data_IF_653712949426
#
_entry.id   IF_653712949426
#
_cell.length_a   1.000
_cell.length_b   1.000
_cell.length_c   1.000
_cell.angle_alpha   90.00
_cell.angle_beta   90.00
_cell.angle_gamma   90.00
#
_symmetry.space_group_name_H-M   'P 1'
#
loop_
_entity.id
_entity.type
_entity.pdbx_description
1 polymer ?
#
# COMPACT_ATOMS: atom_id res chain seq x y z
N UNK A 1 12.93 1.35 11.44
CA UNK A 1 12.71 0.31 12.67
C UNK A 1 14.05 -0.41 12.98
N UNK A 2 14.48 -0.60 14.51
CA UNK A 2 15.18 -1.27 14.54
C UNK A 2 14.81 -2.29 15.73
N UNK A 3 14.22 -3.32 15.13
CA UNK A 3 14.16 -4.34 16.39
C UNK A 3 13.27 -5.38 15.64
N UNK A 4 14.18 -6.44 15.12
CA UNK A 4 13.12 -7.74 14.76
C UNK A 4 12.48 -8.34 16.45
N UNK A 5 11.14 -8.39 16.71
CA UNK A 5 10.80 -8.41 17.89
C UNK A 5 11.35 -10.34 18.12
N UNK A 6 12.19 -10.45 18.94
CA UNK A 6 12.05 -11.64 18.99
C UNK A 6 10.89 -12.15 20.23
N UNK A 7 10.59 -13.43 19.72
CA UNK A 7 9.66 -14.03 21.21
C UNK A 7 10.00 -13.72 22.52
N UNK A 8 9.15 -13.09 23.55
CA UNK A 8 9.55 -13.12 24.64
C UNK A 8 9.40 -14.24 25.19
N UNK A 9 9.36 -15.73 24.73
CA UNK A 9 9.69 -16.70 25.78
C UNK A 9 10.76 -17.45 25.57
N UNK A 10 11.63 -16.83 23.98
CA UNK A 10 12.99 -17.36 24.27
C UNK A 10 13.70 -17.03 25.22
N UNK A 11 14.31 -17.35 26.43
CA UNK A 11 15.35 -17.04 27.28
C UNK A 11 16.52 -17.60 26.88
N UNK A 12 18.15 -17.41 27.05
CA UNK A 12 18.88 -17.76 26.61
C UNK A 12 19.80 -19.34 26.17
N UNK A 13 18.56 -20.07 27.00
CA UNK A 13 19.03 -21.23 28.08
C UNK A 13 18.72 -22.21 26.75
N UNK A 14 17.98 -22.56 25.65
CA UNK A 14 17.49 -24.01 25.33
C UNK A 14 18.48 -24.14 24.09
N UNK A 15 19.55 -24.95 24.40
CA UNK A 15 20.90 -25.37 23.75
C UNK A 15 20.36 -26.52 23.40
N UNK A 16 19.30 -27.02 24.54
CA UNK A 16 18.65 -28.69 24.10
C UNK A 16 17.19 -28.45 24.40
N UNK A 17 16.29 -28.92 23.18
CA UNK A 17 14.80 -29.05 23.30
C UNK A 17 14.25 -30.90 23.11
N UNK A 18 13.51 -30.79 24.52
CA UNK A 18 12.44 -31.92 24.68
C UNK A 18 11.48 -32.44 23.46
N UNK A 19 12.13 -33.12 22.71
CA UNK A 19 11.36 -33.28 21.26
C UNK A 19 11.24 -35.24 21.06
N UNK A 20 9.68 -35.19 20.13
CA UNK A 20 9.35 -36.64 20.01
C UNK A 20 9.91 -36.65 18.79
N UNK A 21 11.09 -38.17 18.41
CA UNK A 21 11.65 -37.66 17.62
C UNK A 21 11.09 -38.02 16.64
N UNK A 22 10.16 -39.06 16.38
CA UNK A 22 8.38 -39.40 15.35
C UNK A 22 8.09 -38.30 15.13
N UNK A 23 7.75 -36.59 16.22
CA UNK A 23 7.43 -35.64 14.91
C UNK A 23 8.22 -34.76 14.40
N UNK A 24 9.45 -34.94 14.46
CA UNK A 24 10.38 -34.31 13.50
C UNK A 24 10.47 -34.88 12.12
N UNK A 25 10.06 -33.66 11.12
CA UNK A 25 9.87 -34.07 9.95
C UNK A 25 11.63 -33.83 9.55
N UNK A 26 12.01 -34.65 8.41
CA UNK A 26 13.41 -35.34 8.16
C UNK A 26 13.62 -35.30 6.88
N UNK A 27 12.51 -35.46 5.92
CA UNK A 27 12.49 -35.40 4.44
C UNK A 27 12.40 -34.10 3.76
N UNK A 28 12.62 -33.59 3.01
CA UNK A 28 12.44 -32.45 1.91
C UNK A 28 11.00 -32.39 1.48
N UNK A 29 10.34 -32.92 1.58
CA UNK A 29 8.73 -32.98 1.55
C UNK A 29 8.19 -32.27 2.67
N UNK A 30 8.35 -33.74 4.18
CA UNK A 30 7.26 -33.32 4.95
C UNK A 30 8.20 -31.49 5.61
N UNK A 31 9.39 -31.32 5.44
CA UNK A 31 10.11 -30.15 6.21
C UNK A 31 9.52 -28.87 4.73
N UNK A 32 9.26 -28.75 3.95
CA UNK A 32 8.55 -28.19 3.75
C UNK A 32 6.69 -28.04 3.58
N UNK A 33 5.87 -28.97 3.85
CA UNK A 33 4.55 -28.93 4.66
C UNK A 33 5.14 -28.53 5.79
N UNK A 34 6.18 -28.64 6.42
CA UNK A 34 6.20 -27.53 7.55
C UNK A 34 6.35 -26.06 7.94
N UNK A 35 7.11 -25.83 7.29
CA UNK A 35 7.59 -24.88 6.52
C UNK A 35 6.48 -23.92 6.13
N UNK A 36 5.41 -24.33 5.05
CA UNK A 36 4.55 -23.94 4.60
C UNK A 36 3.29 -23.21 5.61
N UNK A 37 2.91 -23.68 6.86
CA UNK A 37 2.35 -23.46 7.89
C UNK A 37 2.62 -21.99 8.35
N UNK A 38 2.67 -20.95 7.16
CA UNK A 38 3.42 -19.47 8.00
C UNK A 38 2.08 -18.88 9.11
N UNK A 39 1.26 -19.53 9.55
CA UNK A 39 0.65 -18.85 10.96
C UNK A 39 1.04 -20.00 12.55
N UNK A 40 2.11 -20.69 12.36
CA UNK A 40 2.85 -21.37 12.87
C UNK A 40 4.53 -21.27 13.29
N UNK A 41 4.81 -21.03 15.08
CA UNK A 41 5.95 -21.16 15.37
C UNK A 41 6.77 -22.78 14.77
N UNK A 42 7.80 -22.10 13.73
CA UNK A 42 8.88 -24.02 13.19
C UNK A 42 10.14 -23.44 14.30
N UNK A 43 10.39 -25.00 14.67
CA UNK A 43 11.59 -24.88 15.42
C UNK A 43 12.72 -25.91 14.15
N UNK A 44 13.79 -25.74 13.77
CA UNK A 44 14.88 -25.95 13.55
C UNK A 44 15.47 -26.71 14.42
N UNK A 45 15.56 -28.17 14.60
CA UNK A 45 16.13 -29.10 14.99
C UNK A 45 17.68 -30.16 14.54
N UNK A 46 18.15 -30.81 15.82
CA UNK A 46 19.30 -31.46 14.86
C UNK A 46 19.10 -32.64 16.26
N UNK A 47 19.32 -33.92 16.08
CA UNK A 47 19.23 -34.65 16.41
C UNK A 47 20.29 -36.01 15.45
N UNK A 48 21.24 -36.85 16.39
CA UNK A 48 22.55 -37.30 15.49
C UNK A 48 23.02 -36.25 14.77
N UNK A 49 23.38 -36.69 13.32
CA UNK A 49 23.48 -35.45 12.01
C UNK A 49 22.85 -35.32 11.33
N UNK A 50 21.37 -36.07 11.83
CA UNK A 50 20.08 -35.01 10.84
C UNK A 50 19.98 -33.81 11.33
N UNK A 51 19.23 -32.89 10.37
CA UNK A 51 18.42 -32.02 10.66
C UNK A 51 16.97 -32.04 10.22
N UNK A 52 16.14 -31.21 10.53
CA UNK A 52 14.63 -31.40 10.63
C UNK A 52 13.81 -30.13 11.29
N UNK A 53 12.71 -30.47 10.65
CA UNK A 53 11.55 -29.92 11.19
C UNK A 53 10.79 -29.70 12.31
N UNK A 54 9.60 -29.37 12.98
CA UNK A 54 8.99 -29.58 13.77
C UNK A 54 8.13 -28.36 14.24
N UNK A 55 6.82 -28.70 14.31
CA UNK A 55 5.79 -27.09 14.94
C UNK A 55 5.88 -27.05 17.00
N UNK A 56 5.41 -25.91 17.22
CA UNK A 56 5.38 -25.77 18.39
C UNK A 56 4.33 -26.45 18.96
N UNK A 57 3.29 -26.77 18.21
CA UNK A 57 2.31 -27.90 19.22
C UNK A 57 2.63 -29.43 18.72
N UNK A 58 3.83 -29.85 18.04
CA UNK A 58 4.59 -31.05 18.16
C UNK A 58 5.36 -31.42 19.87
N UNK A 59 5.44 -30.01 19.80
CA UNK A 59 6.65 -29.89 21.08
C UNK A 59 5.87 -29.75 22.84
N UNK A 60 4.75 -29.27 22.80
CA UNK A 60 3.78 -29.50 23.80
C UNK A 60 3.50 -31.10 24.12
N UNK A 61 3.01 -31.83 23.64
CA UNK A 61 2.91 -33.00 23.60
C UNK A 61 3.57 -33.81 23.80
N UNK A 62 5.30 -33.60 24.45
CA UNK A 62 6.23 -34.66 24.63
C UNK A 62 6.42 -34.92 25.85
N UNK A 63 6.08 -36.44 26.28
CA UNK A 63 6.84 -36.98 28.01
C UNK A 63 7.84 -37.58 27.37
N UNK A 64 8.86 -36.99 26.31
CA UNK A 64 10.06 -37.89 25.81
C UNK A 64 11.57 -36.71 26.59
N UNK A 65 12.15 -38.26 27.33
CA UNK A 65 13.57 -37.64 27.46
C UNK A 65 14.60 -37.52 26.58
N UNK A 66 13.99 -37.67 25.55
CA UNK A 66 15.44 -37.55 24.26
C UNK A 66 15.07 -36.48 24.12
N UNK A 67 16.56 -35.26 24.00
CA UNK A 67 16.82 -33.73 24.09
C UNK A 67 17.73 -33.98 22.39
N UNK A 68 16.77 -32.70 21.68
CA UNK A 68 17.25 -32.63 20.35
C UNK A 68 18.25 -31.39 20.97
N UNK A 69 18.86 -31.46 19.67
CA UNK A 69 19.98 -29.61 19.77
C UNK A 69 19.11 -28.68 18.88
N UNK A 70 18.45 -27.39 19.63
CA UNK A 70 17.81 -26.40 18.83
C UNK A 70 18.51 -25.32 17.91
N UNK A 71 18.68 -25.42 16.60
CA UNK A 71 19.32 -24.98 15.53
C UNK A 71 18.90 -23.20 15.51
N UNK A 72 17.40 -23.21 15.76
CA UNK A 72 16.84 -21.55 14.88
C UNK A 72 15.41 -22.09 15.32
N UNK A 73 14.49 -21.20 14.32
CA UNK A 73 13.14 -21.15 14.54
C UNK A 73 12.75 -20.10 13.31
N UNK A 74 11.23 -20.45 13.01
CA UNK A 74 11.07 -19.37 12.19
C UNK A 74 9.43 -18.91 12.77
N UNK A 75 9.02 -18.36 12.98
CA UNK A 75 8.01 -17.00 13.86
C UNK A 75 6.76 -17.06 13.41
N UNK A 76 5.46 -16.99 13.20
CA UNK A 76 4.31 -16.92 12.86
C UNK A 76 4.92 -15.44 11.85
N UNK A 77 4.00 -15.65 10.06
CA UNK A 77 4.62 -14.57 9.71
C UNK A 77 2.96 -14.82 8.59
N UNK A 78 1.61 -13.52 9.40
CA UNK A 78 0.87 -13.11 8.59
C UNK A 78 1.26 -12.30 7.30
N UNK A 79 -0.10 -12.65 6.65
CA UNK A 79 0.27 -11.65 5.27
C UNK A 79 0.29 -10.12 5.71
N UNK A 80 -0.57 -9.81 6.44
CA UNK A 80 -1.07 -8.14 6.83
C UNK A 80 0.72 -7.59 7.55
N UNK A 81 1.61 -8.41 7.70
CA UNK A 81 2.78 -8.35 8.48
C UNK A 81 4.09 -7.86 7.14
N UNK A 82 3.88 -8.13 6.20
CA UNK A 82 4.05 -7.47 5.18
C UNK A 82 3.40 -6.05 4.66
N UNK A 83 4.75 -5.19 4.13
CA UNK A 83 4.32 -3.80 3.67
C UNK A 83 3.90 -2.87 5.05
N UNK A 84 3.18 -1.86 4.95
CA UNK A 84 2.92 -0.92 5.87
C UNK A 84 1.77 -1.32 6.43
N UNK A 85 1.37 -1.33 8.35
CA UNK A 85 0.37 -1.56 8.57
C UNK A 85 -0.37 -0.09 8.59
N UNK A 86 -0.22 0.73 8.35
CA UNK A 86 -0.80 2.00 8.22
C UNK A 86 -1.24 2.17 6.72
N UNK A 87 -0.94 1.54 6.02
CA UNK A 87 -1.08 1.21 4.44
C UNK A 87 -2.73 0.74 4.89
N UNK A 88 -2.31 -0.50 5.26
CA UNK A 88 -3.48 -1.31 5.64
C UNK A 88 -4.60 -0.74 6.22
N UNK A 89 -4.59 0.02 7.20
CA UNK A 89 -5.39 0.43 8.11
C UNK A 89 -5.96 1.71 7.62
N UNK A 90 -5.51 2.28 6.78
CA UNK A 90 -6.16 4.05 6.52
C UNK A 90 -7.04 3.47 5.16
N UNK A 91 -6.48 2.24 4.23
CA UNK A 91 -7.49 1.72 2.90
C UNK A 91 -8.53 0.99 3.24
N UNK A 92 -8.37 0.11 4.33
CA UNK A 92 -8.99 -0.96 4.76
C UNK A 92 -8.98 -2.18 4.35
N UNK A 93 -7.67 -2.58 4.01
CA UNK A 93 -7.23 -3.69 3.42
C UNK A 93 -6.83 -5.06 4.07
N UNK A 94 -7.39 -6.19 3.40
CA UNK A 94 -5.99 -7.20 4.65
C UNK A 94 -4.50 -7.67 3.70
N UNK A 95 -3.98 -7.05 3.11
CA UNK A 95 -2.38 -6.73 2.97
C UNK A 95 -2.70 -5.66 2.21
N UNK A 96 -0.86 -5.45 2.23
CA UNK A 96 -0.64 -4.19 1.83
C UNK A 96 -0.19 -4.35 0.13
N UNK A 97 -1.23 -4.28 -0.58
CA UNK A 97 -1.09 -4.90 -1.80
C UNK A 97 -2.55 -3.99 -2.25
N UNK A 98 -2.42 -3.36 -4.07
CA UNK A 98 -3.31 -2.98 -5.14
C UNK A 98 -2.94 -3.15 -6.35
N UNK A 99 -4.15 -3.76 -7.09
CA UNK A 99 -3.79 -3.77 -8.58
C UNK A 99 -3.75 -1.84 -9.50
N UNK A 100 -2.95 -1.71 -10.01
CA UNK A 100 -2.72 -0.66 -10.67
C UNK A 100 -3.61 -0.55 -12.03
N UNK A 101 -3.75 0.58 -12.10
CA UNK A 101 -4.92 0.96 -13.41
C UNK A 101 -4.12 0.80 -14.84
N UNK A 102 -5.16 0.15 -15.59
CA UNK A 102 -5.19 -0.13 -16.80
C UNK A 102 -5.89 0.59 -18.12
N UNK A 103 -5.47 0.86 -18.48
CA UNK A 103 -6.08 2.24 -19.81
C UNK A 103 -7.72 1.46 -20.33
N UNK A 104 -8.63 2.75 -20.41
CA UNK A 104 -9.90 1.77 -21.72
C UNK A 104 -10.59 0.98 -20.52
N UNK A 105 -10.52 1.32 -19.48
CA UNK A 105 -11.55 -0.30 -19.27
C UNK A 105 -11.27 -1.60 -18.36
N UNK A 106 -9.44 -1.63 -18.89
CA UNK A 106 -8.66 -2.75 -18.92
C UNK A 106 -8.68 -3.54 -17.67
N UNK A 107 -8.19 -2.64 -16.20
CA UNK A 107 -8.49 -2.49 -14.94
C UNK A 107 -10.17 -2.29 -14.80
N UNK A 108 -11.10 -3.37 -15.17
CA UNK A 108 -12.48 -2.99 -15.51
C UNK A 108 -13.70 -3.39 -13.59
N UNK A 109 -14.62 -2.84 -13.73
CA UNK A 109 -15.67 -2.23 -12.81
C UNK A 109 -15.47 -4.38 -12.09
N UNK A 110 -15.53 -5.34 -13.09
CA UNK A 110 -15.28 -6.80 -12.32
C UNK A 110 -13.95 -7.11 -11.99
N UNK A 111 -12.62 -6.21 -12.13
CA UNK A 111 -11.51 -6.31 -11.21
C UNK A 111 -11.97 -5.83 -10.34
N UNK A 112 -12.32 -4.71 -10.09
CA UNK A 112 -12.22 -3.88 -9.16
C UNK A 112 -13.29 -4.30 -8.12
N UNK A 113 -13.90 -4.43 -8.53
CA UNK A 113 -15.59 -5.96 -7.37
C UNK A 113 -14.95 -6.69 -6.84
N UNK A 114 -14.16 -7.59 -7.36
CA UNK A 114 -13.49 -8.90 -7.23
C UNK A 114 -12.19 -8.28 -5.85
N UNK A 115 -11.29 -7.38 -6.26
CA UNK A 115 -10.62 -7.48 -5.11
C UNK A 115 -11.09 -6.35 -4.38
N UNK A 116 -11.87 -5.92 -4.06
CA UNK A 116 -12.74 -5.16 -3.21
C UNK A 116 -13.69 -5.71 -1.78
N UNK A 117 -13.75 -6.95 -2.65
CA UNK A 117 -14.72 -8.10 -2.06
C UNK A 117 -13.59 -9.02 -0.81
N UNK A 118 -12.28 -9.28 -1.30
CA UNK A 118 -11.15 -9.76 -0.53
C UNK A 118 -10.66 -8.77 -0.01
N UNK A 119 -10.62 -7.57 0.31
CA UNK A 119 -10.30 -6.52 0.89
C UNK A 119 -8.66 -6.54 0.59
N UNK A 120 -8.93 -6.02 -0.86
CA UNK A 120 -7.04 -5.62 -1.95
C UNK A 120 -7.54 -4.00 -2.49
N UNK A 121 -7.06 -2.95 -2.68
CA UNK A 121 -7.51 -2.19 -3.04
C UNK A 121 -7.51 -2.36 -4.89
N UNK A 122 -7.86 -1.76 -5.66
CA UNK A 122 -7.74 -1.42 -7.26
C UNK A 122 -8.24 -0.62 -7.61
N UNK A 123 -7.70 -0.10 -8.62
CA UNK A 123 -7.78 1.45 -9.41
C UNK A 123 -8.62 1.05 -10.64
N UNK A 124 -9.46 1.46 -11.04
CA UNK A 124 -10.38 1.61 -12.15
C UNK A 124 -9.72 2.27 -13.05
N UNK A 125 -9.84 1.79 -14.19
CA UNK A 125 -9.20 2.03 -15.76
C UNK A 125 -9.83 3.32 -16.24
N UNK A 126 -9.97 4.79 -15.60
CA UNK A 126 -10.81 5.53 -15.97
C UNK A 126 -9.54 6.41 -17.66
N UNK A 127 -8.62 6.17 -17.60
CA UNK A 127 -7.54 6.57 -18.78
C UNK A 127 -8.68 6.02 -19.81
N UNK A 128 -9.03 7.51 -20.95
CA UNK A 128 -9.63 7.18 -22.27
C UNK A 128 -11.08 6.76 -22.19
N UNK A 129 -11.82 7.04 -20.85
CA UNK A 129 -13.07 6.67 -21.63
C UNK A 129 -13.97 7.75 -21.23
N UNK A 130 -15.05 8.03 -21.84
CA UNK A 130 -16.04 9.33 -21.76
C UNK A 130 -16.71 8.98 -20.28
N UNK A 131 -17.04 10.52 -20.24
CA UNK A 131 -17.10 10.77 -18.44
C UNK A 131 -18.66 10.21 -18.08
N UNK A 132 -19.56 9.57 -19.18
CA UNK A 132 -20.86 9.12 -19.01
C UNK A 132 -20.14 7.52 -18.76
N UNK A 133 -19.00 6.95 -19.01
CA UNK A 133 -18.91 5.54 -19.12
C UNK A 133 -18.18 5.53 -17.24
N UNK A 134 -17.51 6.79 -17.01
CA UNK A 134 -16.99 6.94 -16.01
C UNK A 134 -17.92 6.79 -14.67
N UNK A 135 -18.94 7.47 -15.01
CA UNK A 135 -20.15 8.00 -14.11
C UNK A 135 -20.92 6.21 -13.49
N UNK A 136 -21.29 5.75 -15.00
CA UNK A 136 -21.82 4.40 -14.81
C UNK A 136 -21.10 3.46 -13.88
N UNK A 137 -19.86 3.47 -14.38
CA UNK A 137 -18.34 2.65 -13.49
C UNK A 137 -18.64 3.01 -12.04
N UNK A 138 -18.68 4.59 -11.51
CA UNK A 138 -18.61 4.34 -10.36
C UNK A 138 -19.57 4.02 -9.90
N UNK A 139 -21.08 4.61 -10.21
CA UNK A 139 -22.21 3.97 -9.45
C UNK A 139 -22.31 2.32 -9.69
N UNK A 140 -21.39 1.58 -10.22
CA UNK A 140 -21.43 -0.08 -10.74
C UNK A 140 -20.38 -0.93 -9.17
N UNK A 141 -19.54 0.03 -9.12
CA UNK A 141 -18.60 0.04 -8.28
C UNK A 141 -19.23 0.01 -6.84
N UNK A 142 -19.56 1.18 -6.62
CA UNK A 142 -19.96 2.05 -5.42
C UNK A 142 -21.26 1.47 -4.42
N UNK A 143 -22.15 0.77 -5.70
CA UNK A 143 -23.57 -0.32 -5.38
C UNK A 143 -23.23 -1.81 -4.98
N UNK A 144 -21.75 -1.77 -5.42
CA UNK A 144 -21.25 -3.50 -4.79
C UNK A 144 -20.04 -3.64 -3.72
N UNK A 145 -19.92 -2.08 -3.62
CA UNK A 145 -18.51 -1.94 -2.39
C UNK A 145 -19.20 -0.68 -1.75
N UNK A 146 -20.17 -0.43 -1.39
CA UNK A 146 -20.64 0.87 -0.48
C UNK A 146 -19.70 1.40 0.35
N UNK A 147 -18.68 0.64 0.85
CA UNK A 147 -17.67 1.13 2.09
C UNK A 147 -16.30 1.21 1.43
N UNK A 148 -16.59 0.59 0.26
CA UNK A 148 -14.88 0.31 -0.45
C UNK A 148 -14.51 -1.23 -0.14
N UNK A 149 -13.04 -1.24 -0.72
CA UNK A 149 -12.29 -0.39 -1.02
C UNK A 149 -12.05 -0.82 -2.61
N UNK A 150 -11.55 0.62 -2.41
CA UNK A 150 -11.60 1.14 -4.33
C UNK A 150 -10.87 2.39 -4.20
N UNK A 151 -10.27 2.46 -6.00
CA UNK A 151 -10.06 3.35 -6.38
C UNK A 151 -10.15 3.86 -7.97
N UNK A 152 -10.17 5.18 -7.95
CA UNK A 152 -9.66 5.34 -9.33
C UNK A 152 -8.64 6.10 -9.82
N UNK A 153 -8.44 6.05 -11.74
CA UNK A 153 -7.48 6.45 -11.58
C UNK A 153 -7.85 7.94 -12.26
N UNK A 154 -6.90 8.82 -11.93
CA UNK A 154 -6.80 10.11 -13.06
C UNK A 154 -5.59 10.48 -13.09
N UNK A 155 -6.05 9.87 -14.79
CA UNK A 155 -4.70 10.47 -15.72
C UNK A 155 -4.73 12.25 -15.97
N UNK A 156 -2.99 12.14 -16.32
CA UNK A 156 -3.18 13.76 -15.92
C UNK A 156 -2.73 13.64 -18.05
N UNK A 157 -3.39 14.75 -18.55
CA UNK A 157 -3.94 14.80 -19.76
C UNK A 157 -3.43 16.34 -20.48
N UNK A 158 -2.24 16.52 -20.95
CA UNK A 158 -1.90 17.84 -20.79
C UNK A 158 -2.50 18.74 -22.06
N UNK A 159 -2.55 17.62 -22.91
CA UNK A 159 -2.82 18.47 -24.19
C UNK A 159 -4.63 18.84 -23.76
N UNK A 160 -5.05 18.53 -22.98
CA UNK A 160 -6.70 18.00 -22.63
C UNK A 160 -7.74 18.05 -21.29
N UNK A 161 -6.85 19.40 -20.76
CA UNK A 161 -7.21 19.40 -19.14
C UNK A 161 -8.69 19.19 -18.45
N UNK A 162 -9.83 19.64 -19.90
CA UNK A 162 -10.76 19.70 -19.39
C UNK A 162 -11.37 18.02 -19.23
N UNK A 163 -10.50 17.13 -19.57
CA UNK A 163 -10.88 15.78 -19.25
C UNK A 163 -10.46 15.46 -17.86
N UNK A 164 -9.46 16.13 -17.39
CA UNK A 164 -9.22 15.77 -15.99
C UNK A 164 -9.93 16.62 -14.93
N UNK A 165 -10.33 17.90 -15.32
CA UNK A 165 -11.83 18.66 -14.73
C UNK A 165 -12.69 17.26 -14.31
N UNK A 166 -13.32 17.47 -15.44
CA UNK A 166 -14.43 16.62 -15.85
C UNK A 166 -14.38 15.18 -14.83
N UNK A 167 -13.27 14.46 -14.96
CA UNK A 167 -13.18 13.32 -14.00
C UNK A 167 -12.74 13.39 -11.97
N UNK A 168 -12.00 14.83 -12.21
CA UNK A 168 -12.24 15.55 -10.50
C UNK A 168 -13.84 15.79 -10.04
N UNK A 169 -14.37 16.50 -11.67
CA UNK A 169 -16.02 16.67 -10.49
C UNK A 169 -16.86 15.62 -10.72
N UNK A 170 -16.88 14.26 -11.32
CA UNK A 170 -17.49 13.63 -10.83
C UNK A 170 -17.14 12.10 -9.98
N UNK A 171 -15.56 12.17 -9.08
CA UNK A 171 -14.96 11.81 -7.93
C UNK A 171 -15.54 12.54 -6.75
N UNK A 172 -16.03 13.92 -7.27
CA UNK A 172 -16.48 15.03 -6.08
C UNK A 172 -18.02 14.34 -6.08
N UNK A 173 -18.75 14.82 -7.11
CA UNK A 173 -19.91 14.43 -7.19
C UNK A 173 -20.22 13.11 -6.24
N UNK A 174 -19.71 12.56 -6.99
CA UNK A 174 -19.98 10.84 -5.82
C UNK A 174 -18.85 10.26 -4.92
N UNK A 175 -18.60 11.44 -4.42
CA UNK A 175 -18.15 10.92 -3.36
C UNK A 175 -16.58 9.75 -3.38
N UNK A 176 -15.76 9.39 -4.70
CA UNK A 176 -14.71 8.80 -4.66
C UNK A 176 -13.76 9.44 -3.63
N UNK A 177 -13.57 8.41 -2.72
CA UNK A 177 -12.63 8.58 -1.72
C UNK A 177 -10.87 8.40 -2.03
N UNK A 178 -10.51 7.63 -3.06
CA UNK A 178 -9.34 6.98 -3.56
C UNK A 178 -8.90 7.55 -5.12
N UNK A 179 -7.79 8.16 -5.17
CA UNK A 179 -7.25 7.79 -6.85
C UNK A 179 -5.90 7.40 -6.62
N UNK A 180 -5.86 6.96 -7.99
CA UNK A 180 -4.25 6.67 -8.54
C UNK A 180 -3.99 7.91 -9.79
N UNK A 181 -3.27 8.58 -9.23
CA UNK A 181 -2.90 10.29 -9.76
C UNK A 181 -1.56 9.19 -10.85
N UNK A 182 -1.72 8.96 -11.85
CA UNK A 182 -0.73 8.80 -13.06
C UNK A 182 -0.57 9.70 -13.78
N UNK A 183 0.94 9.60 -14.57
CA UNK A 183 1.45 10.42 -15.78
C UNK A 183 1.23 12.20 -15.29
N UNK A 184 1.33 12.45 -14.37
CA UNK A 184 1.16 13.98 -13.74
C UNK A 184 3.40 14.31 -14.26
N UNK A 185 3.17 15.56 -14.81
CA UNK A 185 4.61 15.79 -14.82
C UNK A 185 4.85 17.32 -13.91
N UNK A 186 3.46 17.05 -12.84
CA UNK A 186 3.77 18.08 -11.65
C UNK A 186 2.54 18.42 -11.06
N UNK A 187 2.00 19.20 -10.08
CA UNK A 187 0.82 19.61 -9.69
C UNK A 187 -0.18 20.39 -10.55
N UNK A 188 -1.50 20.14 -10.64
CA UNK A 188 -2.84 20.70 -11.31
C UNK A 188 -3.74 21.32 -10.51
N UNK A 189 -4.12 22.33 -11.12
CA UNK A 189 -5.64 22.99 -10.02
C UNK A 189 -6.18 21.32 -9.88
N UNK A 190 -6.68 20.79 -10.84
CA UNK A 190 -7.75 19.88 -10.77
C UNK A 190 -7.21 18.80 -9.37
N UNK A 191 -6.11 18.12 -9.36
CA UNK A 191 -5.83 17.25 -8.60
C UNK A 191 -5.37 17.93 -6.95
N UNK A 192 -5.23 19.30 -7.22
CA UNK A 192 -5.07 19.74 -5.91
C UNK A 192 -6.03 19.96 -5.41
N UNK A 193 -7.32 20.66 -5.90
CA UNK A 193 -8.66 20.48 -6.17
C UNK A 193 -9.47 19.30 -5.65
N UNK A 194 -9.24 18.51 -6.19
CA UNK A 194 -9.33 17.07 -5.15
C UNK A 194 -9.00 16.38 -4.19
N UNK A 195 -8.01 16.97 -3.55
CA UNK A 195 -7.01 16.63 -2.49
C UNK A 195 -7.80 17.14 -1.56
N UNK A 196 -7.98 18.92 -1.54
CA UNK A 196 -8.22 19.58 -0.80
C UNK A 196 -9.37 19.44 -0.16
N UNK A 197 -10.70 19.50 -1.86
CA UNK A 197 -11.94 19.35 -0.93
C UNK A 197 -12.21 18.21 -0.14
N UNK A 198 -11.08 17.21 0.35
CA UNK A 198 -11.28 16.24 1.11
C UNK A 198 -11.41 16.70 2.40
N UNK A 199 -10.50 17.22 2.69
CA UNK A 199 -9.86 18.00 4.00
C UNK A 199 -11.13 18.51 4.75
N UNK A 200 -11.23 18.58 5.99
CA UNK A 200 -11.71 19.20 7.06
C UNK A 200 -10.99 18.95 8.62
N UNK A 201 -11.85 19.59 9.64
CA UNK A 201 -11.10 19.17 10.95
C UNK A 201 -12.31 17.92 11.47
N UNK A 202 -11.81 17.07 12.28
CA UNK A 202 -12.71 16.12 13.13
C UNK A 202 -13.01 16.54 14.42
N UNK A 203 -14.08 15.92 15.00
CA UNK A 203 -14.81 16.60 16.52
C UNK A 203 -13.71 16.75 17.30
N UNK A 204 -12.20 15.83 17.18
CA UNK A 204 -11.14 16.40 17.99
C UNK A 204 -10.01 17.33 17.71
N UNK A 205 -10.72 18.66 16.84
CA UNK A 205 -10.05 19.60 15.67
C UNK A 205 -8.45 19.14 15.55
N UNK A 206 -8.57 17.57 14.97
CA UNK A 206 -7.54 17.23 14.09
C UNK A 206 -7.63 16.88 12.55
N UNK A 207 -6.57 16.98 11.34
CA UNK A 207 -6.78 17.27 10.41
C UNK A 207 -7.41 15.96 9.77
N UNK A 208 -8.58 15.86 9.29
CA UNK A 208 -9.04 14.44 8.74
C UNK A 208 -8.80 14.54 6.96
N UNK A 209 -7.97 13.74 6.84
CA UNK A 209 -8.44 13.58 5.14
C UNK A 209 -9.19 13.00 4.41
N UNK A 210 -10.09 13.16 4.07
CA UNK A 210 -11.46 12.19 3.02
C UNK A 210 -11.51 11.50 2.02
N UNK A 211 -10.25 12.66 0.80
CA UNK A 211 -9.93 12.52 -0.30
C UNK A 211 -8.43 12.33 -0.24
N UNK A 212 -8.17 10.67 -0.87
CA UNK A 212 -6.81 10.23 -0.42
C UNK A 212 -6.02 9.86 -1.55
N UNK A 213 -5.09 10.18 -2.18
CA UNK A 213 -4.04 10.57 -3.37
C UNK A 213 -3.40 9.16 -3.33
N UNK A 214 -2.85 8.23 -3.78
CA UNK A 214 -1.73 7.43 -4.53
C UNK A 214 -1.31 8.39 -6.03
N UNK A 215 -0.01 8.79 -5.71
CA UNK A 215 0.28 9.30 -6.91
C UNK A 215 1.68 7.85 -7.64
N UNK A 216 1.48 8.10 -8.68
CA UNK A 216 2.39 7.04 -9.49
C UNK A 216 3.24 7.90 -10.34
N UNK A 217 4.61 7.28 -10.10
CA UNK A 217 5.76 8.32 -10.35
C UNK A 217 6.70 7.32 -11.15
N UNK A 218 7.67 7.83 -11.57
CA UNK A 218 9.10 7.39 -11.83
C UNK A 218 10.22 8.74 -11.78
N UNK A 219 9.69 9.41 -11.50
CA UNK A 219 10.58 10.62 -11.21
C UNK A 219 10.58 11.51 -10.03
N UNK A 220 11.85 11.69 -9.33
CA UNK A 220 12.05 12.16 -7.69
C UNK A 220 11.40 13.70 -8.03
N UNK A 221 11.45 14.41 -9.20
CA UNK A 221 11.24 15.99 -9.38
C UNK A 221 9.83 16.07 -9.33
N UNK A 222 8.87 15.37 -9.76
CA UNK A 222 7.66 14.80 -9.62
C UNK A 222 7.13 14.14 -8.17
N UNK A 223 7.92 13.34 -7.77
CA UNK A 223 7.88 12.46 -6.76
C UNK A 223 7.49 13.99 -5.30
N UNK A 224 8.78 14.71 -5.47
CA UNK A 224 8.70 15.92 -4.27
C UNK A 224 7.49 17.05 -4.64
N UNK A 225 6.76 17.08 -5.30
CA UNK A 225 5.70 17.93 -5.60
C UNK A 225 4.51 17.30 -5.37
N UNK A 226 4.30 15.96 -5.37
CA UNK A 226 3.15 15.20 -4.20
C UNK A 226 3.70 14.90 -3.00
N UNK A 227 5.20 15.15 -2.50
CA UNK A 227 5.12 15.01 -1.03
C UNK A 227 5.13 16.09 -0.55
N UNK A 228 5.30 17.31 -1.02
CA UNK A 228 5.06 19.05 -0.74
C UNK A 228 3.44 18.61 -0.09
N UNK A 229 3.40 19.83 0.48
CA UNK A 229 2.01 20.54 0.61
C UNK A 229 1.32 21.33 -0.61
N UNK A 230 -0.11 21.36 -1.06
CA UNK A 230 -0.13 21.87 -2.25
C UNK A 230 0.00 23.45 -2.05
N UNK A 231 0.48 24.30 -3.40
CA UNK A 231 1.42 25.37 -3.67
C UNK A 231 0.46 26.28 -3.58
N UNK A 232 0.65 27.21 -2.78
CA UNK A 232 -0.04 28.18 -1.83
C UNK A 232 -1.03 29.17 -3.46
N UNK A 233 -0.12 29.25 -3.90
CA UNK A 233 -0.68 30.51 -5.15
C UNK A 233 -2.25 29.95 -5.91
N UNK A 234 -1.71 27.91 -6.06
CA UNK A 234 -3.46 27.53 -6.73
C UNK A 234 -4.00 27.12 -5.92
N UNK A 235 -4.28 27.31 -4.51
CA UNK A 235 -4.76 27.55 -3.49
C UNK A 235 -5.63 28.60 -3.51
N UNK A 236 -5.04 29.46 -3.56
CA UNK A 236 -5.61 31.16 -3.77
C UNK A 236 -6.24 31.15 -5.01
N UNK A 237 -5.94 30.89 -5.74
CA UNK A 237 -6.97 30.64 -7.28
C UNK A 237 -8.12 29.86 -7.08
N UNK A 238 -7.91 28.73 -6.17
CA UNK A 238 -8.83 27.83 -5.89
C UNK A 238 -10.46 28.48 -4.91
N UNK A 239 -9.73 29.19 -3.94
CA UNK A 239 -10.64 29.86 -3.22
C UNK A 239 -11.53 31.07 -3.64
N UNK A 240 -10.49 31.73 -5.11
CA UNK A 240 -11.60 32.56 -5.82
C UNK A 240 -12.52 32.40 -6.47
N UNK A 241 -12.12 31.11 -7.06
CA UNK A 241 -13.07 30.52 -8.22
C UNK A 241 -14.51 29.53 -7.08
N UNK A 242 -13.92 29.77 -5.55
CA UNK A 242 -14.63 29.22 -4.70
C UNK A 242 -15.01 27.28 -4.92
N UNK A 243 -14.06 26.90 -5.83
CA UNK A 243 -13.89 25.75 -5.76
C UNK A 243 -13.35 24.97 -4.74
N UNK A 244 -12.72 25.56 -3.32
CA UNK A 244 -12.41 25.17 -2.88
C UNK A 244 -12.81 26.51 -1.61
N UNK A 245 -12.74 25.51 -0.03
CA UNK A 245 -13.04 26.42 1.16
C UNK A 245 -11.35 27.71 1.87
N UNK A 246 -11.45 28.44 2.39
CA UNK A 246 -10.44 29.19 3.03
C UNK A 246 -9.94 27.91 4.17
N UNK A 247 -10.65 27.47 5.03
CA UNK A 247 -10.23 26.60 5.52
C UNK A 247 -9.56 25.26 5.01
N UNK A 248 -10.05 24.77 3.96
CA UNK A 248 -9.46 23.62 3.58
C UNK A 248 -8.01 23.99 2.81
N UNK A 249 -7.98 25.33 2.14
CA UNK A 249 -6.78 25.79 1.92
C UNK A 249 -6.23 26.30 2.54
N UNK A 250 -5.96 26.49 4.34
CA UNK A 250 -5.34 26.48 5.43
C UNK A 250 -5.05 25.07 5.41
N UNK A 251 -5.59 24.06 6.05
CA UNK A 251 -5.00 22.63 6.11
C UNK A 251 -4.59 22.00 5.11
N UNK A 252 -4.69 22.45 3.66
CA UNK A 252 -3.71 21.73 2.76
C UNK A 252 -1.78 22.08 2.57
N UNK A 253 -1.92 23.28 4.10
CA UNK A 253 -0.34 23.52 4.08
C UNK A 253 0.01 22.67 5.38
N UNK A 254 -0.71 21.96 5.85
CA UNK A 254 -0.23 21.27 7.03
C UNK A 254 -0.29 19.45 6.74
N UNK A 255 -0.62 19.26 5.00
CA UNK A 255 -0.70 17.57 4.55
C UNK A 255 -0.01 17.62 3.53
N UNK A 256 0.41 16.18 3.48
CA UNK A 256 1.44 16.47 1.64
C UNK A 256 -0.02 15.85 0.67
N UNK A 257 0.71 16.65 -0.56
CA UNK A 257 -0.38 16.37 -1.74
C UNK A 257 -0.98 14.75 -1.93
N UNK A 258 -0.31 13.92 -2.10
CA UNK A 258 -0.31 12.04 -2.16
C UNK A 258 -0.34 11.75 -0.39
N UNK A 259 -1.01 10.76 -0.33
CA UNK A 259 -0.89 9.88 1.44
C UNK A 259 0.35 8.93 0.83
N UNK A 260 0.17 8.73 -0.75
CA UNK A 260 1.34 7.36 -0.97
C UNK A 260 1.91 7.84 -2.51
N UNK A 261 3.06 7.54 -2.05
CA UNK A 261 3.72 7.44 -3.58
C UNK A 261 4.10 6.12 -3.81
N UNK A 262 3.33 5.70 -5.21
CA UNK A 262 3.51 4.55 -5.86
C UNK A 262 5.06 4.88 -6.99
N UNK A 263 6.44 4.12 -6.86
CA UNK A 263 7.71 3.78 -7.40
C UNK A 263 7.01 3.23 -8.61
N UNK A 264 6.79 3.78 -9.49
CA UNK A 264 6.63 2.55 -11.18
C UNK A 264 8.11 2.72 -11.58
N UNK A 265 8.72 1.56 -11.62
CA UNK A 265 9.89 0.74 -12.41
C UNK A 265 9.79 0.56 -13.82
N UNK A 266 10.31 -0.24 -14.43
CA UNK A 266 10.20 -0.87 -15.64
C UNK A 266 8.47 -1.66 -15.43
N UNK A 267 7.54 -1.38 -16.53
CA UNK A 267 6.72 -1.37 -16.76
C UNK A 267 5.79 -1.95 -17.78
N UNK A 268 4.96 -2.62 -18.05
CA UNK A 268 3.88 -2.94 -19.30
C UNK A 268 3.01 -1.45 -19.48
N UNK A 269 3.05 -0.70 -20.94
CA UNK A 269 2.92 0.47 -21.42
C UNK A 269 3.71 1.49 -20.70
N UNK A 270 3.32 2.93 -20.59
CA UNK A 270 4.14 3.69 -20.78
C UNK A 270 5.25 3.72 -19.71
N UNK A 271 6.30 3.43 -19.69
CA UNK A 271 7.39 3.62 -18.46
C UNK A 271 8.41 4.54 -18.95
N UNK A 272 9.63 4.76 -18.11
CA UNK A 272 10.51 5.61 -18.34
C UNK A 272 11.81 4.24 -18.28
N UNK A 273 11.25 2.94 -18.59
CA UNK A 273 12.14 1.37 -18.10
C UNK A 273 13.50 2.14 -17.02
N UNK A 274 12.98 2.22 -15.81
CA UNK A 274 13.82 2.67 -14.82
C UNK A 274 14.03 1.01 -13.81
N UNK A 275 15.24 1.03 -13.67
CA UNK A 275 15.28 -0.29 -12.29
C UNK A 275 15.06 -0.21 -10.75
N UNK A 276 13.69 -0.90 -10.93
CA UNK A 276 12.83 -0.98 -9.70
C UNK A 276 14.13 -0.80 -8.37
N UNK A 277 14.97 -1.59 -8.15
CA UNK A 277 16.44 -1.48 -7.35
C UNK A 277 17.10 -0.46 -6.75
N UNK A 278 17.16 0.82 -7.80
CA UNK A 278 18.04 1.48 -7.77
C UNK A 278 16.84 2.72 -7.38
N UNK A 279 15.87 3.32 -8.19
CA UNK A 279 14.52 4.22 -8.11
C UNK A 279 13.65 3.75 -6.93
N UNK A 280 13.77 2.84 -6.36
CA UNK A 280 12.90 2.74 -4.90
C UNK A 280 13.67 3.22 -3.30
N UNK A 281 15.31 3.10 -3.72
CA UNK A 281 15.48 3.68 -2.14
C UNK A 281 15.98 4.86 -2.89
N UNK A 282 15.92 5.68 -3.70
CA UNK A 282 16.11 7.09 -3.94
C UNK A 282 14.68 7.63 -3.54
N UNK A 283 13.88 7.23 -3.58
CA UNK A 283 12.23 7.74 -3.71
C UNK A 283 12.16 7.40 -1.72
N UNK A 284 12.40 6.43 -0.93
CA UNK A 284 12.56 6.28 0.24
C UNK A 284 13.54 7.48 0.94
N UNK A 285 14.65 7.72 0.20
CA UNK A 285 15.29 8.97 1.30
C UNK A 285 15.05 10.14 0.85
N UNK A 286 14.32 10.47 -0.13
CA UNK A 286 13.35 11.40 -0.47
C UNK A 286 12.30 11.86 0.22
N UNK A 287 11.43 10.58 0.47
CA UNK A 287 10.28 10.68 1.85
C UNK A 287 10.90 10.67 3.01
N UNK A 288 12.07 10.48 3.25
CA UNK A 288 11.94 10.99 4.70
C UNK A 288 12.95 12.27 5.07
N UNK A 289 13.39 12.69 4.02
CA UNK A 289 14.31 14.28 3.86
C UNK A 289 12.41 15.30 3.75
N UNK A 290 11.69 15.00 2.97
CA UNK A 290 10.16 15.75 3.01
C UNK A 290 9.36 15.55 4.90
N UNK A 291 9.91 14.20 5.54
CA UNK A 291 8.76 13.82 6.26
C UNK A 291 9.52 14.61 7.57
N UNK A 292 10.53 14.54 7.60
CA UNK A 292 11.53 15.75 8.30
C UNK A 292 11.13 17.35 8.13
N UNK A 293 11.51 17.45 7.13
CA UNK A 293 10.96 18.73 6.67
C UNK A 293 9.82 19.47 6.93
N UNK A 294 8.24 18.66 6.98
CA UNK A 294 6.98 19.09 7.35
C UNK A 294 6.44 18.73 8.26
N UNK A 295 7.36 17.28 8.72
CA UNK A 295 6.46 16.73 10.37
C UNK A 295 5.01 16.58 10.04
N UNK A 296 4.57 16.23 9.25
CA UNK A 296 3.77 15.64 9.11
C UNK A 296 3.22 14.39 10.08
N UNK A 297 1.86 14.64 10.80
CA UNK A 297 1.10 13.77 11.45
C UNK A 297 1.08 12.01 10.92
N UNK A 298 0.96 12.09 10.17
CA UNK A 298 1.19 10.81 9.50
C UNK A 298 2.42 10.64 8.26
N UNK A 299 2.89 9.31 8.37
CA UNK A 299 4.56 9.33 7.59
C UNK A 299 3.65 8.90 5.89
N UNK A 300 4.18 9.80 5.18
CA UNK A 300 3.56 9.38 3.49
C UNK A 300 4.70 8.25 3.22
N UNK A 301 3.82 7.05 2.51
CA UNK A 301 4.37 5.62 2.23
C UNK A 301 4.91 5.81 0.56
N UNK A 302 5.89 4.58 0.89
CA UNK A 302 6.10 4.56 -0.08
C UNK A 302 6.04 3.89 -0.92
N UNK A 303 5.30 2.73 -1.88
CA UNK A 303 5.21 1.77 -2.49
C UNK A 303 5.69 1.80 -3.81
N UNK A 304 6.30 0.22 -4.56
CA UNK A 304 6.36 0.23 -5.99
C UNK A 304 5.64 -0.59 -6.93
N UNK A 305 5.60 -0.87 -8.06
CA UNK A 305 5.13 -1.19 -9.35
C UNK A 305 6.17 -1.56 -10.32
N UNK A 306 6.36 -2.02 -11.33
CA UNK A 306 6.79 -2.51 -12.05
C UNK A 306 8.02 -3.82 -11.87
N UNK A 307 7.96 -4.41 -12.55
CA UNK A 307 8.50 -5.96 -12.50
C UNK A 307 8.35 -7.03 -11.98
N UNK A 308 7.28 -6.79 -10.80
CA UNK A 308 6.55 -7.46 -9.54
C UNK A 308 5.67 -7.95 -10.41
N UNK A 309 6.13 -10.00 -11.07
CA UNK A 309 4.97 -10.93 -11.27
C UNK A 309 5.31 -12.11 -10.66
N UNK A 310 6.31 -12.16 -9.21
CA UNK A 310 6.87 -13.57 -8.64
C UNK A 310 6.79 -13.68 -7.04
N UNK A 311 6.67 -14.56 -6.54
CA UNK A 311 6.65 -13.98 -4.86
C UNK A 311 7.92 -13.85 -4.82
N UNK A 312 9.20 -14.01 -5.82
CA UNK A 312 10.51 -13.39 -5.65
C UNK A 312 11.09 -12.30 -6.47
N UNK A 313 9.91 -11.11 -6.37
CA UNK A 313 10.31 -9.46 -6.82
C UNK A 313 9.63 -8.75 -5.67
#
# INVERSE_FOLDING_TARGET
MKKVLLDSEIKDNFTKLKIVPELVSYTDEEICDKLLQLEKTCYIVKNGDSVGVCIKEDMDKSSSDKLSVFLGQALPLKINQLGDREFINFYGLKMAYMTGSMANGIASENLVISSGKVGLLSSFGAAGLLPSIIEQSINKIQKALPVGPYAFNLIHSPSEEAIERAAVDLYLKYRVRTVEASAFLGLTPNIVRYRVAGLRRNSENQIEITNRVIAKISRAEVASKFMAPAPEAILNNLVEEKSITREQAQLAAEVPMADDITVEADSGGHTDNRPLVSLLPAIIELREKFQEKYGYSRTIRVGAAGGIGTPAS
#
